data_IF_470193801968
#
_entry.id   IF_470193801968
#
_cell.length_a   1.000
_cell.length_b   1.000
_cell.length_c   1.000
_cell.angle_alpha   90.00
_cell.angle_beta   90.00
_cell.angle_gamma   90.00
#
_symmetry.space_group_name_H-M   'P 1'
#
loop_
_entity.id
_entity.type
_entity.pdbx_description
1 polymer ?
#
# COMPACT_ATOMS: atom_id res chain seq x y z
N UNK A 1 -8.84 -23.38 -5.04
CA UNK A 1 -8.46 -22.37 -5.70
C UNK A 1 -6.93 -22.61 -5.38
N UNK A 2 -6.41 -22.96 -6.60
CA UNK A 2 -4.69 -22.64 -6.33
C UNK A 2 -4.30 -21.37 -7.52
N UNK A 3 -4.09 -20.42 -6.56
CA UNK A 3 -3.22 -19.51 -7.13
C UNK A 3 -2.15 -19.82 -7.79
N UNK A 4 -1.26 -20.09 -9.33
CA UNK A 4 -0.29 -19.69 -9.54
C UNK A 4 0.57 -19.38 -8.99
N UNK A 5 0.94 -19.92 -7.97
CA UNK A 5 2.39 -19.04 -6.68
C UNK A 5 2.45 -19.61 -5.72
N UNK A 6 3.53 -19.68 -4.94
CA UNK A 6 3.45 -20.15 -3.52
C UNK A 6 3.03 -19.52 -2.65
N UNK A 7 2.23 -20.01 -1.69
CA UNK A 7 1.34 -18.54 -0.95
C UNK A 7 2.57 -19.75 0.15
N UNK A 8 3.14 -18.68 1.24
CA UNK A 8 3.64 -18.64 2.63
C UNK A 8 2.55 -18.33 3.69
N UNK A 9 1.91 -18.80 4.42
CA UNK A 9 1.27 -18.55 5.80
C UNK A 9 2.27 -18.15 6.75
N UNK A 10 2.28 -16.82 7.37
CA UNK A 10 3.03 -16.46 8.58
C UNK A 10 1.89 -16.29 9.82
N UNK A 11 2.33 -17.10 10.48
CA UNK A 11 1.32 -16.91 11.80
C UNK A 11 2.18 -16.52 12.86
N UNK A 12 1.58 -15.29 13.84
CA UNK A 12 1.91 -14.02 15.25
C UNK A 12 1.32 -15.06 16.09
N UNK A 13 2.13 -14.91 17.40
CA UNK A 13 1.28 -15.57 18.19
C UNK A 13 0.49 -14.59 19.27
N UNK A 14 0.48 -13.10 18.87
CA UNK A 14 -0.16 -11.98 19.37
C UNK A 14 -0.90 -11.32 18.67
N UNK A 15 -1.63 -10.06 19.10
CA UNK A 15 -2.51 -9.38 17.38
C UNK A 15 -1.30 -7.92 17.58
N UNK A 16 -0.56 -8.09 16.49
CA UNK A 16 0.53 -6.59 16.18
C UNK A 16 -0.15 -5.89 15.74
N UNK A 17 -1.14 -5.42 15.97
CA UNK A 17 -1.96 -4.49 14.97
C UNK A 17 -1.51 -4.68 13.46
N UNK A 18 -2.12 -3.79 12.82
CA UNK A 18 -1.63 -3.88 11.56
C UNK A 18 -0.33 -3.48 11.11
N UNK A 19 0.36 -2.42 11.56
CA UNK A 19 1.83 -2.06 11.15
C UNK A 19 2.79 -2.90 11.42
N UNK A 20 2.19 -3.76 12.90
CA UNK A 20 3.47 -5.03 13.49
C UNK A 20 3.48 -5.98 12.15
N UNK A 21 1.95 -6.53 12.16
CA UNK A 21 1.88 -7.62 11.34
C UNK A 21 2.58 -7.38 9.74
N UNK A 22 2.15 -6.16 9.36
CA UNK A 22 3.30 -5.79 7.70
C UNK A 22 4.55 -6.10 7.80
N UNK A 23 5.31 -5.62 9.50
CA UNK A 23 6.67 -5.54 9.60
C UNK A 23 6.93 -6.76 9.63
N UNK A 24 6.95 -7.96 10.05
CA UNK A 24 6.57 -9.58 9.99
C UNK A 24 6.77 -9.77 8.37
N UNK A 25 5.80 -9.45 7.23
CA UNK A 25 5.90 -9.66 6.12
C UNK A 25 7.37 -9.10 5.48
N UNK A 26 7.67 -7.85 5.83
CA UNK A 26 8.81 -7.55 5.10
C UNK A 26 10.08 -7.65 5.82
N UNK A 27 9.45 -8.74 7.07
CA UNK A 27 11.04 -9.05 7.44
C UNK A 27 11.49 -10.59 6.45
N UNK A 28 10.48 -11.19 6.30
CA UNK A 28 10.07 -12.29 5.86
C UNK A 28 10.48 -12.61 4.48
N UNK A 29 10.55 -10.98 3.57
CA UNK A 29 10.91 -10.75 2.14
C UNK A 29 12.23 -9.96 1.94
N UNK A 30 12.73 -9.72 3.47
CA UNK A 30 13.82 -9.34 3.13
C UNK A 30 15.11 -10.99 3.24
N UNK A 31 14.83 -12.43 3.75
CA UNK A 31 14.88 -13.31 3.65
C UNK A 31 15.53 -13.83 1.92
N UNK A 32 14.74 -13.54 1.14
CA UNK A 32 14.87 -13.07 -0.16
C UNK A 32 15.71 -12.00 -0.47
N UNK A 33 17.35 -12.27 -1.03
CA UNK A 33 17.97 -11.28 -1.53
C UNK A 33 17.77 -10.23 -2.81
N UNK A 34 16.89 -10.59 -3.03
CA UNK A 34 16.50 -10.12 -4.88
C UNK A 34 15.04 -8.99 -4.76
N UNK A 35 14.90 -8.96 -3.46
CA UNK A 35 13.49 -8.03 -3.40
C UNK A 35 13.56 -6.80 -3.46
N UNK A 36 13.18 -6.29 -4.71
CA UNK A 36 13.83 -4.08 -4.83
C UNK A 36 12.17 -3.81 -4.63
N UNK A 37 11.06 -4.15 -4.24
CA UNK A 37 9.89 -3.92 -4.42
C UNK A 37 9.00 -4.97 -3.63
N UNK A 38 8.05 -4.12 -2.76
CA UNK A 38 6.97 -4.56 -1.58
C UNK A 38 6.39 -3.89 -2.42
N UNK A 39 4.89 -4.93 -2.76
CA UNK A 39 3.44 -4.87 -3.02
C UNK A 39 2.33 -4.86 -2.06
N UNK A 40 2.16 -4.28 -0.96
CA UNK A 40 1.04 -4.63 0.00
C UNK A 40 -0.74 -4.69 -0.30
N UNK A 41 -1.27 -5.66 0.19
CA UNK A 41 -2.89 -5.62 -0.23
C UNK A 41 -3.71 -5.70 0.81
N UNK A 42 -5.03 -4.89 1.53
CA UNK A 42 -5.73 -5.16 2.00
C UNK A 42 -6.66 -6.70 1.54
N UNK A 43 -7.15 -7.41 2.59
CA UNK A 43 -7.51 -8.89 2.48
C UNK A 43 -8.29 -8.76 1.77
N UNK A 44 -9.17 -7.67 2.01
CA UNK A 44 -10.66 -7.73 0.95
C UNK A 44 -10.77 -6.84 -0.23
N UNK A 45 -8.95 -6.27 -0.78
CA UNK A 45 -8.58 -5.48 -2.11
C UNK A 45 -8.70 -7.00 -3.34
N UNK A 46 -9.35 -6.45 -4.77
CA UNK A 46 -9.10 -7.26 -5.35
C UNK A 46 -8.35 -6.13 -6.62
N UNK A 47 -6.94 -6.73 -7.15
CA UNK A 47 -6.46 -6.23 -8.08
C UNK A 47 -6.99 -6.75 -9.43
N UNK A 48 -7.81 -5.75 -10.09
CA UNK A 48 -8.68 -6.23 -11.57
C UNK A 48 -7.85 -5.95 -12.80
N UNK A 49 -6.71 -5.99 -12.93
CA UNK A 49 -5.46 -5.89 -13.70
C UNK A 49 -4.68 -6.60 -13.80
N UNK A 50 -4.24 -7.90 -14.76
CA UNK A 50 -2.92 -8.48 -14.62
C UNK A 50 -1.83 -8.15 -14.74
N UNK A 51 -1.62 -7.11 -15.55
CA UNK A 51 -0.69 -5.88 -15.63
C UNK A 51 0.16 -5.63 -14.71
N UNK A 52 -1.12 -5.18 -13.17
CA UNK A 52 -0.58 -4.27 -12.32
C UNK A 52 0.86 -4.36 -11.75
N UNK A 53 1.19 -5.84 -11.46
CA UNK A 53 2.87 -6.01 -11.16
C UNK A 53 3.84 -5.40 -11.84
N UNK A 54 3.72 -5.77 -13.19
CA UNK A 54 4.12 -5.06 -14.43
C UNK A 54 4.29 -3.58 -14.55
N UNK A 55 3.42 -2.83 -14.38
CA UNK A 55 3.32 -1.44 -14.19
C UNK A 55 4.24 -0.85 -13.32
N UNK A 56 4.08 -1.55 -11.81
CA UNK A 56 4.68 -1.24 -10.70
C UNK A 56 6.00 -1.59 -10.77
N UNK A 57 6.60 -2.35 -11.49
CA UNK A 57 7.98 -2.87 -11.56
C UNK A 57 8.49 -1.66 -13.01
N UNK A 58 7.72 -1.12 -13.63
CA UNK A 58 8.28 -0.31 -15.01
C UNK A 58 8.02 1.01 -14.16
N UNK A 59 7.44 1.51 -13.38
CA UNK A 59 7.73 2.74 -12.17
C UNK A 59 9.03 2.68 -11.64
N UNK A 60 9.36 1.57 -11.02
CA UNK A 60 10.45 1.88 -9.93
C UNK A 60 11.76 1.77 -10.85
N UNK A 61 11.63 0.89 -12.11
CA UNK A 61 12.81 1.06 -12.85
C UNK A 61 12.89 2.28 -13.29
N UNK A 62 12.15 3.20 -13.83
CA UNK A 62 12.28 4.31 -14.30
C UNK A 62 12.80 5.44 -13.39
N UNK A 63 12.67 5.71 -12.03
CA UNK A 63 12.61 6.28 -11.00
C UNK A 63 13.37 5.65 -9.89
N UNK A 64 14.60 5.71 -9.89
CA UNK A 64 15.45 5.36 -8.61
C UNK A 64 14.95 6.02 -6.97
N UNK A 65 14.30 7.28 -7.36
CA UNK A 65 13.86 8.07 -6.31
C UNK A 65 12.18 7.44 -5.91
N UNK A 66 12.00 6.68 -6.60
CA UNK A 66 10.57 6.73 -6.38
C UNK A 66 10.72 5.84 -5.24
N UNK A 67 10.28 6.07 -3.74
CA UNK A 67 9.73 5.38 -2.38
C UNK A 67 8.43 4.45 -2.88
N UNK A 68 7.41 4.84 -2.76
CA UNK A 68 6.00 4.78 -2.17
C UNK A 68 5.45 5.03 -3.75
N UNK A 69 4.26 4.16 -4.24
CA UNK A 69 3.19 4.30 -5.13
C UNK A 69 1.64 3.95 -4.47
N UNK A 70 0.89 4.54 -3.93
CA UNK A 70 -0.23 4.30 -3.39
C UNK A 70 -0.97 4.13 -5.15
N UNK A 71 -1.88 3.06 -4.61
CA UNK A 71 -2.66 2.77 -5.60
C UNK A 71 -4.52 3.76 -5.78
N UNK A 72 -4.85 3.45 -6.72
CA UNK A 72 -6.57 4.19 -6.73
C UNK A 72 -7.09 3.32 -6.20
N UNK A 73 -8.01 3.27 -5.19
CA UNK A 73 -9.47 2.65 -4.45
C UNK A 73 -10.26 2.85 -5.25
N UNK A 74 -11.83 1.86 -5.57
CA UNK A 74 -12.73 2.41 -5.97
C UNK A 74 -13.45 1.21 -5.89
N UNK A 75 -14.61 1.58 -5.81
CA UNK A 75 -15.76 0.16 -5.50
C UNK A 75 -16.01 -0.67 -6.88
N UNK A 76 -16.73 -1.71 -6.95
CA UNK A 76 -17.27 -2.09 -8.00
C UNK A 76 -18.08 -1.66 -9.14
N UNK A 77 -18.55 -0.23 -9.10
CA UNK A 77 -19.23 0.32 -10.10
C UNK A 77 -17.76 1.55 -10.44
N UNK A 78 -16.51 1.60 -9.77
CA UNK A 78 -15.30 2.55 -10.32
C UNK A 78 -15.52 3.86 -9.27
N UNK A 79 -16.23 3.55 -8.67
CA UNK A 79 -16.53 5.26 -7.75
C UNK A 79 -15.10 5.12 -6.62
N UNK A 80 -14.25 6.05 -6.64
CA UNK A 80 -13.76 6.71 -5.44
C UNK A 80 -14.09 7.52 -4.34
N UNK A 81 -13.89 6.86 -3.53
CA UNK A 81 -14.86 8.35 -2.46
C UNK A 81 -13.56 9.13 -2.12
N UNK A 82 -13.96 10.21 -1.62
CA UNK A 82 -13.75 11.64 -1.78
C UNK A 82 -12.14 11.32 -0.78
N UNK A 83 -12.19 10.69 0.42
CA UNK A 83 -11.36 10.31 1.43
C UNK A 83 -9.70 9.75 0.90
N UNK A 84 -10.68 8.62 -0.16
CA UNK A 84 -9.29 7.45 -0.98
C UNK A 84 -8.51 8.61 -2.19
N UNK A 85 -8.72 10.12 -1.93
CA UNK A 85 -7.97 10.92 -2.93
C UNK A 85 -6.76 11.30 -2.16
N UNK A 86 -5.74 11.01 -1.87
CA UNK A 86 -4.66 11.04 -1.49
C UNK A 86 -4.00 12.70 -1.41
N UNK A 87 -5.32 13.57 -1.64
CA UNK A 87 -4.88 15.67 -1.92
C UNK A 87 -5.78 15.67 -1.13
N UNK A 88 -6.19 17.22 -0.57
CA UNK A 88 -6.76 18.06 -0.17
C UNK A 88 -7.38 18.16 -1.13
N UNK A 89 -9.09 18.66 -0.24
CA UNK A 89 -9.97 19.04 -1.45
C UNK A 89 -11.23 18.47 -2.51
N UNK A 90 -10.36 16.71 -2.11
CA UNK A 90 -10.99 16.12 -3.01
C UNK A 90 -10.78 16.42 -4.83
N UNK A 91 -9.66 15.89 -4.87
CA UNK A 91 -9.50 16.39 -6.30
C UNK A 91 -10.28 15.08 -7.31
N UNK A 92 -10.07 15.47 -8.27
CA UNK A 92 -10.33 14.34 -9.64
C UNK A 92 -9.51 13.03 -9.22
N UNK A 93 -9.95 11.98 -9.09
CA UNK A 93 -9.51 10.99 -8.64
C UNK A 93 -8.74 10.17 -9.73
N UNK A 94 -8.64 10.61 -11.00
CA UNK A 94 -7.84 10.11 -11.98
C UNK A 94 -6.68 11.06 -12.13
N UNK A 95 -6.28 12.09 -11.17
CA UNK A 95 -5.16 12.81 -11.15
C UNK A 95 -3.95 12.63 -10.79
N UNK A 96 -3.28 11.40 -11.49
CA UNK A 96 -2.05 11.05 -10.80
C UNK A 96 -1.47 12.31 -10.30
N UNK A 97 0.30 11.73 -10.11
CA UNK A 97 1.21 12.23 -9.68
C UNK A 97 1.63 12.52 -8.08
N UNK A 98 2.85 12.99 -8.03
CA UNK A 98 3.60 13.48 -6.26
C UNK A 98 2.43 13.78 -5.42
N UNK A 99 2.22 13.06 -4.09
CA UNK A 99 0.93 13.37 -3.25
C UNK A 99 2.13 13.68 -2.23
N UNK A 100 1.57 13.82 -0.77
CA UNK A 100 2.25 13.85 0.73
C UNK A 100 1.55 12.84 1.34
N UNK A 101 0.93 11.65 0.97
CA UNK A 101 0.43 10.86 1.69
C UNK A 101 -0.06 9.49 0.77
N UNK A 102 -0.59 8.35 0.77
CA UNK A 102 -1.28 7.38 0.54
C UNK A 102 -1.96 6.53 1.66
N UNK A 103 -2.81 5.62 0.52
CA UNK A 103 -3.46 4.77 1.34
C UNK A 103 -3.25 3.46 1.76
N UNK A 104 -3.51 3.07 2.75
CA UNK A 104 -3.04 1.77 3.16
C UNK A 104 -3.45 0.11 2.52
N UNK A 105 -5.11 0.59 1.43
CA UNK A 105 -5.51 -0.82 0.71
C UNK A 105 -4.82 -1.22 0.21
N UNK A 106 -3.72 -0.09 -0.92
CA UNK A 106 -2.88 -1.45 -2.29
C UNK A 106 -1.96 -0.17 -2.49
N UNK A 107 -1.05 -0.96 -2.09
CA UNK A 107 0.46 0.37 -2.47
C UNK A 107 1.59 -0.63 -2.79
N UNK A 108 2.56 0.36 -3.28
CA UNK A 108 3.96 -0.19 -3.18
C UNK A 108 4.89 0.32 -2.91
N UNK A 109 6.06 -0.52 -2.15
CA UNK A 109 7.01 0.32 -1.03
C UNK A 109 8.52 0.15 -1.91
N UNK A 110 9.30 0.56 -1.76
CA UNK A 110 10.89 0.97 -2.35
C UNK A 110 11.50 -0.07 -1.25
N UNK A 111 12.25 -0.96 -1.76
CA UNK A 111 12.98 -1.64 -0.18
C UNK A 111 14.30 -0.82 0.06
N UNK A 112 14.78 -0.32 -0.79
CA UNK A 112 15.86 0.68 -0.47
C UNK A 112 15.58 1.66 0.03
N UNK A 113 14.42 2.27 -0.37
CA UNK A 113 13.43 3.32 1.05
C UNK A 113 13.48 3.14 2.36
N UNK A 114 12.79 1.69 2.66
CA UNK A 114 12.79 0.79 4.00
C UNK A 114 14.07 0.98 4.49
N UNK A 115 14.99 0.40 3.64
CA UNK A 115 16.09 0.06 4.63
C UNK A 115 16.85 1.20 5.01
N UNK A 116 16.45 2.91 4.30
CA UNK A 116 17.14 3.92 4.60
C UNK A 116 16.19 4.69 6.49
N UNK A 117 14.89 4.64 5.70
CA UNK A 117 14.00 5.05 6.53
C UNK A 117 13.41 4.86 7.97
N UNK A 118 13.66 3.36 7.64
CA UNK A 118 12.98 2.37 9.16
C UNK A 118 11.56 1.31 7.94
N UNK A 119 10.88 0.68 8.90
CA UNK A 119 9.65 0.31 8.69
C UNK A 119 8.52 0.82 9.23
N UNK A 120 7.45 -0.17 9.45
CA UNK A 120 6.32 1.02 9.84
C UNK A 120 6.22 1.02 11.41
N UNK A 121 5.69 2.00 11.77
CA UNK A 121 5.80 2.38 13.29
C UNK A 121 4.86 1.50 13.99
N UNK A 122 5.17 0.14 14.54
CA UNK A 122 4.50 -0.78 15.00
C UNK A 122 3.65 -0.20 16.47
N UNK A 123 4.23 0.74 17.21
CA UNK A 123 3.83 1.49 18.07
C UNK A 123 2.45 1.86 17.78
N UNK A 124 2.30 1.98 16.57
CA UNK A 124 0.75 2.93 16.47
C UNK A 124 -0.63 1.85 16.39
N UNK A 125 0.33 0.52 16.39
CA UNK A 125 -0.76 -0.51 16.43
C UNK A 125 -2.13 -0.36 15.35
N UNK A 126 -2.69 0.74 14.94
CA UNK A 126 -3.64 1.10 14.04
C UNK A 126 -3.78 2.52 13.78
N UNK A 127 -3.92 2.87 12.03
CA UNK A 127 -3.91 4.30 11.68
C UNK A 127 -2.85 4.92 11.74
N UNK A 128 -2.94 6.14 10.72
CA UNK A 128 -1.70 7.12 10.82
C UNK A 128 -0.31 6.17 10.11
N UNK A 129 -0.44 5.13 10.41
CA UNK A 129 0.69 4.31 9.53
C UNK A 129 1.33 4.13 8.46
N UNK A 130 0.79 5.41 7.19
CA UNK A 130 0.77 5.45 6.04
C UNK A 130 1.09 7.18 6.29
N UNK A 131 0.85 7.80 6.89
CA UNK A 131 1.02 9.27 7.07
C UNK A 131 2.48 9.65 7.38
N UNK A 132 2.81 8.91 8.65
CA UNK A 132 4.27 8.83 9.01
C UNK A 132 5.25 8.36 8.04
N UNK A 133 4.92 7.26 7.45
CA UNK A 133 5.65 6.73 6.26
C UNK A 133 5.65 7.43 5.53
N UNK A 134 5.10 8.28 4.60
CA UNK A 134 4.79 8.79 3.60
C UNK A 134 6.06 10.17 3.96
N UNK A 135 5.74 10.73 5.52
CA UNK A 135 6.46 11.71 5.83
C UNK A 135 8.27 11.31 5.63
N UNK A 136 8.16 10.52 6.56
CA UNK A 136 9.61 9.93 6.79
C UNK A 136 10.54 9.99 5.13
N UNK A 137 9.21 9.25 4.16
CA UNK A 137 10.16 9.00 2.99
C UNK A 137 10.12 10.06 2.11
N UNK A 138 9.33 11.58 2.02
CA UNK A 138 9.87 12.84 1.74
C UNK A 138 10.80 13.30 2.48
N UNK A 139 10.86 13.37 3.80
CA UNK A 139 11.96 13.77 4.80
C UNK A 139 14.04 13.39 4.16
N UNK A 140 13.82 11.89 3.39
CA UNK A 140 14.54 11.42 3.36
C UNK A 140 15.03 11.81 1.32
N UNK A 141 13.78 12.59 1.26
CA UNK A 141 13.40 13.09 -0.85
C UNK A 141 12.99 12.31 -1.36
N UNK A 142 12.34 10.88 -1.25
CA UNK A 142 12.11 10.11 -1.90
C UNK A 142 10.76 10.68 -2.17
N UNK A 143 10.26 10.26 -3.90
CA UNK A 143 8.88 10.75 -3.66
C UNK A 143 7.71 9.46 -3.65
N UNK A 144 6.54 10.16 -3.10
CA UNK A 144 5.12 9.28 -2.95
C UNK A 144 4.60 9.50 -4.13
N UNK A 145 4.20 8.58 -5.09
CA UNK A 145 3.26 8.68 -6.13
C UNK A 145 1.91 8.24 -5.66
N UNK A 146 0.98 9.03 -6.35
CA UNK A 146 -0.46 8.41 -6.27
C UNK A 146 -0.34 8.26 -7.66
N UNK A 147 -0.43 6.99 -8.21
CA UNK A 147 -0.88 6.24 -9.94
C UNK A 147 -2.93 5.51 -10.03
N UNK A 148 -2.75 6.42 -10.53
CA UNK A 148 -4.71 5.87 -10.51
C UNK A 148 -5.09 4.96 -11.82
N UNK A 149 -3.77 4.50 -12.39
CA UNK A 149 -4.33 3.09 -13.30
C UNK A 149 -3.97 2.50 -12.52
N UNK A 150 -3.34 2.65 -11.86
CA UNK A 150 -3.39 1.25 -10.64
C UNK A 150 -4.38 1.19 -9.66
N UNK A 151 -5.30 0.10 -9.97
CA UNK A 151 -6.50 0.20 -9.55
C UNK A 151 -6.58 -1.18 -8.49
N UNK A 152 -6.84 -0.55 -7.08
CA UNK A 152 -7.46 -1.82 -5.68
C UNK A 152 -9.10 -2.02 -6.30
N UNK A 153 -9.37 -2.26 -6.09
CA UNK A 153 -11.36 -2.69 -6.18
C UNK A 153 -11.19 -3.19 -5.10
N UNK A 154 -12.21 -2.43 -4.37
CA UNK A 154 -12.29 -2.81 -2.73
C UNK A 154 -13.79 -2.62 -2.62
N UNK A 155 -14.79 -3.72 -2.36
CA UNK A 155 -16.27 -4.17 -2.35
C UNK A 155 -16.45 -3.00 -1.32
N UNK A 156 -17.53 -2.70 -1.84
CA UNK A 156 -18.62 -1.33 -0.60
C UNK A 156 -19.13 -2.55 0.24
N UNK A 157 -18.38 -2.72 1.25
CA UNK A 157 -18.55 -3.16 2.74
C UNK A 157 -18.89 -2.03 3.13
N UNK A 158 -20.54 -2.15 3.73
CA UNK A 158 -21.37 -1.07 4.44
C UNK A 158 -20.74 -1.20 5.98
N UNK A 159 -20.79 0.22 6.64
CA UNK A 159 -19.97 0.27 7.84
C UNK A 159 -20.81 -0.25 9.20
N UNK A 160 -22.44 -0.65 8.71
CA UNK A 160 -23.28 -1.41 9.24
C UNK A 160 -23.09 -2.37 10.01
N UNK A 161 -21.68 -3.11 10.31
CA UNK A 161 -21.51 -4.57 10.56
C UNK A 161 -20.84 -4.75 11.87
N UNK A 162 -20.40 -3.35 12.72
CA UNK A 162 -20.77 -3.90 14.38
C UNK A 162 -22.05 -3.91 14.75
N UNK A 163 -22.60 -4.12 15.26
CA UNK A 163 -23.80 -4.41 15.91
C UNK A 163 -22.69 -3.77 17.22
N UNK A 164 -22.95 -2.80 17.88
CA UNK A 164 -22.91 -2.13 18.73
C UNK A 164 -22.86 -2.85 19.73
N UNK A 165 -21.62 -3.23 20.88
CA UNK A 165 -22.16 -4.10 22.15
C UNK A 165 -22.36 -2.81 23.02
#
# INVERSE_FOLDING_TARGET
LGLPGEVTGIEVDENLGCPGGRNVGLARLREFADVDVVVELDDDGLLVDADVLRKVRDLYTADPRLGIVGFRIADEHGETQRRHVPRVGAKDPMRGGPVTGFLGGGHALSMPMLARIGDWPAEFFFAHEETDMAWRAIDDGWTVLYEPELLLQHPKTSPARHAIY
#
